data_IF_023259771786
#
_entry.id   IF_023259771786
#
_cell.length_a   1.000
_cell.length_b   1.000
_cell.length_c   1.000
_cell.angle_alpha   90.00
_cell.angle_beta   90.00
_cell.angle_gamma   90.00
#
_symmetry.space_group_name_H-M   'P 1'
#
loop_
_entity.id
_entity.type
_entity.pdbx_description
1 polymer ?
#
# COMPACT_ATOMS: atom_id res chain seq x y z
N UNK A 1 -36.90 -19.64 7.62
CA UNK A 1 -35.75 -19.06 6.67
C UNK A 1 -35.61 -17.61 7.46
N UNK A 2 -34.51 -17.82 8.16
CA UNK A 2 -33.58 -16.66 8.74
C UNK A 2 -32.37 -16.51 8.94
N UNK A 3 -31.90 -17.39 8.08
CA UNK A 3 -30.14 -17.32 7.63
C UNK A 3 -29.63 -17.26 7.05
N UNK A 4 -30.11 -16.43 6.27
CA UNK A 4 -29.00 -16.22 4.22
C UNK A 4 -29.35 -14.37 4.37
N UNK A 5 -29.48 -13.45 4.87
CA UNK A 5 -29.13 -12.14 5.23
C UNK A 5 -28.00 -11.62 5.49
N UNK A 6 -27.01 -12.55 6.28
CA UNK A 6 -25.75 -11.89 6.56
C UNK A 6 -24.88 -12.05 6.08
N UNK A 7 -24.79 -12.52 4.72
CA UNK A 7 -23.61 -12.28 3.97
C UNK A 7 -23.76 -11.23 2.66
N UNK A 8 -24.63 -10.38 2.28
CA UNK A 8 -24.95 -9.38 1.65
C UNK A 8 -24.31 -8.09 2.31
N UNK A 9 -23.82 -8.03 3.16
CA UNK A 9 -23.78 -6.72 3.76
C UNK A 9 -22.02 -6.26 3.74
N UNK A 10 -21.08 -7.28 3.20
CA UNK A 10 -20.19 -7.40 2.71
C UNK A 10 -19.55 -7.23 1.15
N UNK A 11 -20.60 -7.42 0.50
CA UNK A 11 -20.21 -7.40 -0.93
C UNK A 11 -21.78 -6.42 -1.34
N UNK A 12 -21.77 -5.34 -1.75
CA UNK A 12 -22.02 -4.27 -2.84
C UNK A 12 -23.41 -3.88 -1.96
N UNK A 13 -23.53 -2.50 -2.14
CA UNK A 13 -24.55 -2.10 -2.41
C UNK A 13 -25.09 -0.92 -1.74
N UNK A 14 -24.80 0.30 -1.63
CA UNK A 14 -25.75 2.05 -1.38
C UNK A 14 -25.74 2.10 -0.44
N UNK A 15 -25.43 3.41 0.35
CA UNK A 15 -25.27 4.61 1.22
C UNK A 15 -24.55 4.35 2.32
N UNK A 16 -23.42 4.76 2.68
CA UNK A 16 -22.86 5.34 3.93
C UNK A 16 -21.53 4.42 4.71
N UNK A 17 -21.49 3.59 3.98
CA UNK A 17 -20.65 2.49 4.78
C UNK A 17 -19.36 1.99 3.05
N UNK A 18 -18.45 2.34 3.74
CA UNK A 18 -17.17 2.56 2.74
C UNK A 18 -17.36 1.14 1.92
N UNK A 19 -17.49 1.36 0.53
CA UNK A 19 -17.50 0.49 -0.68
C UNK A 19 -16.09 -0.89 -0.69
N UNK A 20 -16.43 -2.34 -0.97
CA UNK A 20 -15.61 -2.86 -0.38
C UNK A 20 -13.82 -2.92 -0.53
N UNK A 21 -13.83 -1.91 -1.00
CA UNK A 21 -12.29 -1.49 -1.65
C UNK A 21 -11.85 -1.33 -0.10
N UNK A 22 -12.92 -0.24 1.01
CA UNK A 22 -11.68 0.31 2.31
C UNK A 22 -11.33 -0.35 3.22
N UNK A 23 -12.01 -2.19 3.70
CA UNK A 23 -11.17 -2.98 4.22
C UNK A 23 -10.77 -3.46 3.34
N UNK A 24 -10.38 -3.81 2.00
CA UNK A 24 -9.13 -4.33 1.09
C UNK A 24 -7.91 -3.36 1.25
N UNK A 25 -8.05 -1.92 1.04
CA UNK A 25 -7.30 -0.88 1.41
C UNK A 25 -6.44 -1.16 3.12
N UNK A 26 -7.10 -1.18 4.11
CA UNK A 26 -6.61 -1.45 5.41
C UNK A 26 -5.86 -2.69 5.36
N UNK A 27 -6.22 -3.79 5.10
CA UNK A 27 -6.06 -5.19 5.27
C UNK A 27 -4.40 -5.18 4.53
N UNK A 28 -4.49 -4.33 3.21
CA UNK A 28 -3.07 -4.87 2.29
C UNK A 28 -1.96 -3.29 3.36
N UNK A 29 -2.64 -2.53 3.99
CA UNK A 29 -2.15 -1.71 4.87
C UNK A 29 -1.45 -2.29 5.56
N UNK A 30 -2.22 -2.70 6.63
CA UNK A 30 -1.50 -3.64 7.22
C UNK A 30 -0.58 -4.90 7.06
N UNK A 31 -0.56 -5.19 6.04
CA UNK A 31 0.23 -6.12 5.45
C UNK A 31 1.32 -5.07 5.28
N UNK A 32 1.82 -4.15 4.22
CA UNK A 32 2.65 -3.15 4.41
C UNK A 32 3.24 -2.78 5.33
N UNK A 33 2.87 -2.08 6.81
CA UNK A 33 2.97 -1.94 7.78
C UNK A 33 4.19 -3.37 8.54
N UNK A 34 3.46 -4.46 8.52
CA UNK A 34 4.24 -5.71 9.05
C UNK A 34 5.48 -5.49 7.85
N UNK A 35 5.12 -5.90 6.77
CA UNK A 35 6.61 -5.96 6.17
C UNK A 35 7.85 -4.57 5.89
N UNK A 36 7.29 -3.72 6.45
CA UNK A 36 7.97 -2.33 6.41
C UNK A 36 8.31 -2.69 7.94
N UNK A 37 7.53 -2.48 9.10
CA UNK A 37 8.23 -1.98 10.17
C UNK A 37 8.89 -3.43 10.75
N UNK A 38 8.59 -4.37 10.69
CA UNK A 38 9.08 -5.83 10.93
C UNK A 38 10.69 -5.59 11.09
N UNK A 39 10.85 -5.57 9.60
CA UNK A 39 12.36 -5.17 9.60
C UNK A 39 12.91 -4.28 10.07
N UNK A 40 12.19 -3.18 10.04
CA UNK A 40 12.87 -1.83 10.63
C UNK A 40 13.08 -2.43 12.43
N UNK A 41 12.14 -2.10 12.93
CA UNK A 41 12.51 -2.50 14.17
C UNK A 41 13.08 -3.92 14.47
N UNK A 42 13.48 -4.59 13.88
CA UNK A 42 14.55 -6.08 13.90
C UNK A 42 16.08 -4.85 14.13
N UNK A 43 15.83 -3.99 12.57
CA UNK A 43 17.57 -3.61 12.21
C UNK A 43 17.70 -2.78 13.88
N UNK A 44 16.84 -1.86 14.10
CA UNK A 44 16.73 -1.18 15.48
C UNK A 44 17.19 -1.92 16.84
N UNK A 45 17.34 -3.30 16.90
CA UNK A 45 17.17 -4.26 18.15
C UNK A 45 16.56 -4.39 18.85
N UNK A 46 15.04 -3.12 18.66
CA UNK A 46 13.79 -3.24 19.06
C UNK A 46 12.88 -4.37 19.70
N UNK A 47 12.70 -5.87 18.44
CA UNK A 47 12.13 -6.97 18.34
C UNK A 47 13.92 -8.02 18.06
N UNK A 48 13.28 -8.97 18.72
CA UNK A 48 14.32 -10.18 18.84
C UNK A 48 14.00 -10.92 17.55
N UNK A 49 12.82 -10.55 16.81
CA UNK A 49 12.27 -11.90 15.84
C UNK A 49 12.49 -11.08 14.09
N UNK A 50 12.85 -12.09 13.68
CA UNK A 50 13.12 -11.49 12.00
C UNK A 50 11.89 -11.92 11.30
N UNK A 51 11.64 -11.40 10.34
CA UNK A 51 10.92 -12.24 8.55
C UNK A 51 12.29 -12.98 7.57
N UNK A 52 11.82 -13.55 7.26
CA UNK A 52 12.52 -14.74 6.29
C UNK A 52 13.00 -13.47 5.40
N UNK A 53 13.76 -13.08 4.35
CA UNK A 53 13.71 -12.45 3.17
C UNK A 53 12.64 -13.37 2.28
N UNK A 54 12.39 -12.17 1.56
CA UNK A 54 10.97 -12.51 0.36
C UNK A 54 11.81 -12.48 -1.09
N UNK A 55 11.63 -13.63 -2.31
CA UNK A 55 12.43 -13.50 -3.28
C UNK A 55 12.00 -11.68 -4.13
N UNK A 56 12.75 -11.31 -4.46
CA UNK A 56 12.57 -9.66 -5.40
C UNK A 56 11.49 -9.91 -5.94
N UNK A 57 10.86 -11.01 -6.77
CA UNK A 57 9.63 -10.94 -7.42
C UNK A 57 8.53 -10.57 -6.83
N UNK A 58 8.31 -11.42 -5.67
CA UNK A 58 7.13 -11.12 -4.49
C UNK A 58 7.19 -9.34 -4.18
N UNK A 59 8.32 -8.74 -3.76
CA UNK A 59 8.58 -7.93 -3.32
C UNK A 59 8.14 -6.76 -4.25
N UNK A 60 8.56 -6.57 -5.62
CA UNK A 60 8.04 -6.32 -6.55
C UNK A 60 6.51 -6.10 -7.14
N UNK A 61 6.21 -7.35 -7.01
CA UNK A 61 4.10 -7.67 -7.09
C UNK A 61 3.87 -6.95 -5.73
N UNK A 62 4.09 -6.66 -4.60
CA UNK A 62 3.74 -6.13 -3.71
C UNK A 62 3.67 -4.81 -3.88
N UNK A 63 4.95 -4.17 -4.45
CA UNK A 63 4.92 -2.66 -4.23
C UNK A 63 3.98 -2.45 -5.60
N UNK A 64 4.09 -3.12 -7.08
CA UNK A 64 3.04 -2.93 -7.95
C UNK A 64 1.16 -2.66 -7.19
N UNK A 65 1.34 -3.70 -6.74
CA UNK A 65 -0.36 -3.55 -6.09
C UNK A 65 -0.59 -2.88 -4.92
N UNK A 66 0.60 -2.43 -3.81
CA UNK A 66 0.35 -1.47 -3.00
C UNK A 66 0.20 0.14 -3.73
N UNK A 67 0.59 -0.08 -4.44
CA UNK A 67 0.91 1.23 -5.85
C UNK A 67 -0.10 1.70 -6.51
N UNK A 68 -0.95 0.51 -7.11
CA UNK A 68 -2.38 0.60 -7.55
C UNK A 68 -3.15 1.12 -7.17
N UNK A 69 -3.25 0.31 -5.10
CA UNK A 69 -4.24 0.32 -3.91
C UNK A 69 -4.22 2.27 -3.96
N UNK A 70 -2.63 2.46 -3.45
CA UNK A 70 -2.89 3.83 -3.16
C UNK A 70 -3.08 4.88 -4.27
N UNK A 71 -3.09 4.97 -5.50
CA UNK A 71 -3.52 5.21 -6.40
C UNK A 71 -5.10 5.23 -5.97
N UNK A 72 -5.72 4.13 -6.05
CA UNK A 72 -6.70 3.93 -6.48
C UNK A 72 -7.88 4.84 -5.40
N UNK A 73 -6.99 4.65 -4.14
CA UNK A 73 -7.35 5.56 -2.57
C UNK A 73 -6.90 7.18 -3.10
N UNK A 74 -6.11 7.71 -3.92
CA UNK A 74 -5.81 8.72 -4.01
C UNK A 74 -6.97 9.35 -5.16
N UNK A 75 -7.20 8.85 -5.87
CA UNK A 75 -7.97 9.00 -6.85
C UNK A 75 -9.77 9.08 -6.71
N UNK A 76 -9.95 7.85 -5.77
CA UNK A 76 -11.40 7.32 -4.86
C UNK A 76 -11.77 8.38 -4.01
N UNK A 77 -11.06 8.70 -3.14
CA UNK A 77 -11.20 9.44 -1.98
C UNK A 77 -11.21 11.01 -2.77
N UNK A 78 -12.39 11.36 -2.51
CA UNK A 78 -12.82 12.64 -2.38
C UNK A 78 -11.91 14.13 -1.46
N UNK A 79 -10.62 13.55 -1.00
CA UNK A 79 -10.00 14.37 0.05
C UNK A 79 -10.14 15.83 -0.41
N UNK A 80 -10.64 16.31 0.68
CA UNK A 80 -11.40 17.67 0.42
C UNK A 80 -10.11 18.58 -0.04
N UNK A 81 -10.79 19.62 -1.13
CA UNK A 81 -9.63 20.26 -2.31
C UNK A 81 -9.34 21.32 -1.08
N UNK A 82 -9.19 21.55 0.24
CA UNK A 82 -8.63 22.58 1.00
C UNK A 82 -8.13 21.55 2.16
N UNK A 83 -6.85 22.14 2.71
CA UNK A 83 -6.25 21.87 4.11
C UNK A 83 -5.37 20.50 4.33
N UNK A 84 -5.00 20.23 5.33
CA UNK A 84 -4.65 19.31 5.29
C UNK A 84 -5.20 17.49 4.88
N UNK A 85 -6.02 17.21 4.04
CA UNK A 85 -6.27 16.41 3.59
C UNK A 85 -6.16 16.15 2.21
N UNK A 86 -5.81 17.54 1.96
CA UNK A 86 -5.04 17.88 0.20
C UNK A 86 -3.69 17.41 0.33
N UNK A 87 -3.26 18.02 1.72
CA UNK A 87 -1.63 17.55 1.44
C UNK A 87 -1.36 16.09 1.36
N UNK A 88 -2.36 15.39 2.52
CA UNK A 88 -2.47 14.02 2.36
C UNK A 88 -2.40 13.08 0.84
N UNK A 89 -3.67 13.85 1.01
CA UNK A 89 -3.64 12.94 -1.36
C UNK A 89 -2.65 13.27 -1.98
N UNK A 90 -2.05 14.28 -1.97
CA UNK A 90 -0.88 14.76 -2.48
C UNK A 90 0.02 14.04 -2.34
N UNK A 91 0.42 13.29 -0.69
CA UNK A 91 1.50 12.58 -0.52
C UNK A 91 1.39 11.11 -1.14
N UNK A 92 -0.11 10.76 -0.97
CA UNK A 92 -0.10 9.16 -0.97
C UNK A 92 -0.06 9.07 -2.94
N UNK A 93 -0.48 10.29 -3.81
CA UNK A 93 -0.12 10.06 -4.77
C UNK A 93 1.64 9.99 -5.09
N UNK A 94 1.77 11.01 -4.71
CA UNK A 94 3.42 10.97 -4.92
C UNK A 94 4.22 9.17 -4.31
N UNK A 95 4.07 9.13 -3.09
CA UNK A 95 4.64 7.74 -2.66
C UNK A 95 4.31 6.63 -3.92
N UNK A 96 3.11 6.48 -3.84
CA UNK A 96 2.40 5.62 -5.33
C UNK A 96 2.82 5.31 -6.33
N UNK A 97 3.66 6.54 -6.94
CA UNK A 97 4.24 7.01 -8.06
C UNK A 97 5.65 5.90 -8.06
N UNK A 98 5.96 6.89 -6.88
CA UNK A 98 7.45 6.20 -6.58
C UNK A 98 7.71 4.44 -6.26
N UNK A 99 6.18 4.03 -5.55
CA UNK A 99 6.51 2.88 -5.01
C UNK A 99 6.17 1.95 -6.26
N UNK A 100 5.35 2.34 -7.70
CA UNK A 100 4.95 1.92 -8.46
C UNK A 100 6.75 1.61 -9.12
N UNK A 101 7.01 2.98 -9.50
CA UNK A 101 8.55 2.55 -10.08
C UNK A 101 9.27 1.43 -9.63
N UNK A 102 9.91 1.95 -8.71
CA UNK A 102 10.47 0.92 -7.73
C UNK A 102 10.18 -0.32 -7.86
N UNK A 103 8.39 -0.60 -8.18
CA UNK A 103 8.31 -2.53 -9.03
C UNK A 103 8.53 -2.79 -10.10
N UNK A 104 7.97 -1.72 -11.07
CA UNK A 104 7.75 -1.49 -12.13
C UNK A 104 8.74 -1.40 -13.34
N UNK A 105 9.80 -0.68 -12.85
CA UNK A 105 11.07 -0.31 -13.76
C UNK A 105 12.30 -1.36 -13.70
N UNK A 106 12.41 -2.00 -12.63
CA UNK A 106 13.29 -3.23 -12.49
C UNK A 106 12.58 -4.51 -13.77
N UNK A 107 11.59 -4.79 -13.55
CA UNK A 107 10.92 -5.65 -14.19
C UNK A 107 10.70 -5.29 -16.12
N UNK A 108 10.21 -3.55 -16.29
CA UNK A 108 10.36 -3.27 -17.90
C UNK A 108 11.72 -3.42 -18.44
N UNK A 109 12.87 -2.90 -17.15
CA UNK A 109 14.24 -3.15 -18.18
C UNK A 109 14.78 -4.86 -18.17
N UNK A 110 14.08 -5.40 -17.48
CA UNK A 110 15.18 -6.64 -17.17
C UNK A 110 13.71 -7.63 -18.51
N UNK A 111 12.52 -7.58 -18.74
CA UNK A 111 12.11 -7.04 -20.23
C UNK A 111 12.75 -6.69 -21.53
N UNK A 112 13.90 -5.70 -21.47
CA UNK A 112 14.01 -4.81 -22.72
C UNK A 112 13.12 -4.10 -23.24
N UNK A 113 12.22 -3.38 -21.92
CA UNK A 113 11.11 -2.67 -22.90
C UNK A 113 12.10 -1.07 -22.06
N UNK A 114 12.79 -1.09 -21.21
CA UNK A 114 13.26 0.63 -21.07
C UNK A 114 15.07 0.31 -21.30
N UNK A 115 15.67 1.44 -21.41
CA UNK A 115 17.15 1.14 -21.74
C UNK A 115 17.64 1.35 -20.23
N UNK A 116 17.33 1.89 -19.37
CA UNK A 116 17.80 2.46 -18.11
C UNK A 116 17.47 1.95 -16.93
N UNK A 117 17.77 1.44 -15.63
CA UNK A 117 16.94 0.84 -14.60
C UNK A 117 17.53 1.89 -13.32
N UNK A 118 16.47 1.47 -12.21
CA UNK A 118 16.81 2.53 -11.17
C UNK A 118 18.10 1.43 -10.01
N UNK A 119 18.90 2.44 -9.94
CA UNK A 119 20.11 2.20 -8.63
C UNK A 119 19.56 1.18 -7.52
N UNK A 120 20.23 -0.41 -7.54
CA UNK A 120 19.60 -0.77 -5.94
C UNK A 120 19.44 0.24 -4.75
N UNK A 121 17.94 0.01 -4.36
CA UNK A 121 17.66 0.58 -2.90
C UNK A 121 18.46 -0.01 -1.86
N UNK A 122 19.11 0.39 -0.98
CA UNK A 122 19.24 -0.60 0.27
C UNK A 122 18.52 -0.75 1.24
N UNK A 123 18.04 -2.14 1.53
CA UNK A 123 16.96 -2.72 2.56
C UNK A 123 16.01 -1.89 3.29
N UNK A 124 16.75 -0.89 4.13
CA UNK A 124 16.36 -0.10 4.98
C UNK A 124 15.24 0.68 4.09
N UNK A 125 15.31 0.96 2.57
CA UNK A 125 14.76 2.68 2.52
C UNK A 125 13.42 1.78 2.03
N UNK A 126 13.45 0.75 1.27
CA UNK A 126 12.65 -0.16 0.78
C UNK A 126 11.12 -0.57 1.96
N UNK A 127 12.46 -1.12 3.01
CA UNK A 127 11.29 -0.98 4.31
C UNK A 127 10.78 0.48 5.27
N UNK A 128 11.15 1.32 4.81
CA UNK A 128 10.61 2.40 5.54
C UNK A 128 9.07 2.97 3.95
N UNK A 129 9.63 2.61 3.12
CA UNK A 129 8.94 3.27 2.15
C UNK A 129 7.85 2.23 2.20
N UNK A 130 7.94 0.91 2.71
CA UNK A 130 6.66 0.03 2.77
C UNK A 130 5.44 0.57 3.65
N UNK A 131 6.86 1.19 5.46
CA UNK A 131 5.81 1.37 6.45
C UNK A 131 5.36 2.89 6.08
N UNK A 132 5.69 3.92 5.05
CA UNK A 132 5.07 5.29 4.25
C UNK A 132 3.40 4.27 3.98
N UNK A 133 3.86 3.41 2.94
CA UNK A 133 3.19 2.91 2.08
C UNK A 133 1.51 2.32 2.91
N UNK A 134 2.12 1.82 3.98
CA UNK A 134 1.27 0.87 4.68
C UNK A 134 0.71 1.80 5.82
N UNK A 135 1.56 3.37 6.38
CA UNK A 135 0.25 3.84 7.13
C UNK A 135 -0.84 4.48 6.29
N UNK A 136 -0.25 5.18 4.78
CA UNK A 136 -1.46 5.95 4.23
C UNK A 136 -1.90 5.27 3.33
N UNK A 137 -2.04 3.24 3.33
CA UNK A 137 -3.26 2.80 3.26
C UNK A 137 -4.00 2.21 4.19
N UNK A 138 -3.51 1.85 5.41
CA UNK A 138 -4.34 2.40 6.75
C UNK A 138 -5.11 3.24 6.95
N UNK A 139 -4.68 4.50 6.36
CA UNK A 139 -5.13 6.22 6.84
C UNK A 139 -6.38 5.92 5.67
N UNK A 140 -6.14 5.78 4.75
CA UNK A 140 -7.42 5.97 3.31
C UNK A 140 -8.17 4.95 3.65
N UNK A 141 -8.19 3.45 4.12
CA UNK A 141 -9.27 2.72 4.67
C UNK A 141 -9.70 2.84 6.17
N UNK A 142 -9.41 4.00 7.03
CA UNK A 142 -10.07 4.30 8.36
C UNK A 142 -10.93 5.38 7.39
N UNK A 143 -10.44 6.43 6.66
CA UNK A 143 -11.39 7.45 6.25
C UNK A 143 -12.64 7.00 5.90
N UNK A 144 -13.58 7.11 6.61
CA UNK A 144 -14.96 7.42 6.39
C UNK A 144 -15.50 5.95 6.96
N UNK A 145 -14.72 4.97 7.93
CA UNK A 145 -15.87 4.00 8.54
C UNK A 145 -16.51 4.83 9.94
#
# INVERSE_FOLDING_TARGET
MKTLLGKKGFIGGGMGMGGPRKPISLLMGLVFLAFGAIPVLNGMKVIGFSIPPFPNVILHALSIAGAVFLLWDAISENMAMMGFPQMVRTATFVVALVLLAVGLVPILHGMGVIGFNLPSLAAIIVNVLYVITGGLLVYGGTQGM
#
